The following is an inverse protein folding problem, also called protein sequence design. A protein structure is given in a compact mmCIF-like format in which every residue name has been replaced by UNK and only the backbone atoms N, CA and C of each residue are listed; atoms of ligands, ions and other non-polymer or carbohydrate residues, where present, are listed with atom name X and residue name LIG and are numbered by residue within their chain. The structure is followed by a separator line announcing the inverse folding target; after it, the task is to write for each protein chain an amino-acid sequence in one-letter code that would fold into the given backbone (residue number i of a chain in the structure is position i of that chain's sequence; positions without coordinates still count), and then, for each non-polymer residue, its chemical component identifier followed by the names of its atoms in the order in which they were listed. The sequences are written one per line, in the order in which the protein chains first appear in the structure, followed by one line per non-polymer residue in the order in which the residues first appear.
data_IF_369692600606
#
_entry.id   IF_369692600606
#
_cell.length_a   1.000
_cell.length_b   1.000
_cell.length_c   1.000
_cell.angle_alpha   90.00
_cell.angle_beta   90.00
_cell.angle_gamma   90.00
#
_symmetry.space_group_name_H-M   'P 1'
#
loop_
_entity.id
_entity.type
_entity.pdbx_description
1 polymer ?
#
# COMPACT_ATOMS: atom_id res chain seq x y z
N UNK A 1 13.98 -65.57 -16.70
CA UNK A 1 12.55 -66.21 -16.09
C UNK A 1 11.87 -65.16 -16.34
N UNK A 2 10.88 -64.77 -17.11
CA UNK A 2 9.59 -64.41 -17.11
C UNK A 2 9.44 -63.05 -16.26
N UNK A 3 9.80 -61.74 -17.66
CA UNK A 3 8.77 -61.32 -18.34
C UNK A 3 7.39 -61.51 -17.95
N UNK A 4 6.58 -59.95 -18.06
CA UNK A 4 5.62 -59.94 -18.52
C UNK A 4 5.37 -58.53 -19.04
N UNK A 5 5.27 -57.73 -20.50
CA UNK A 5 4.60 -56.74 -20.64
C UNK A 5 3.31 -56.16 -21.05
N UNK A 6 2.50 -54.95 -20.65
CA UNK A 6 1.76 -54.86 -21.99
C UNK A 6 1.39 -53.13 -21.96
N UNK A 7 2.50 -52.87 -23.35
CA UNK A 7 1.98 -51.77 -23.94
C UNK A 7 0.58 -51.99 -24.76
N UNK A 8 -0.41 -51.20 -24.91
CA UNK A 8 -1.17 -51.15 -26.05
C UNK A 8 -1.03 -49.74 -26.92
N UNK A 9 -0.76 -50.03 -28.38
CA UNK A 9 -0.93 -48.51 -28.58
C UNK A 9 -1.80 -49.07 -29.99
N UNK A 10 -2.26 -48.32 -31.74
CA UNK A 10 -2.38 -48.68 -32.63
C UNK A 10 -4.22 -47.66 -32.56
N UNK A 11 -4.52 -46.88 -33.54
CA UNK A 11 -3.77 -46.39 -34.54
C UNK A 11 -4.79 -45.31 -35.23
N UNK A 12 -4.69 -44.00 -35.85
CA UNK A 12 -5.05 -43.00 -36.46
C UNK A 12 -5.72 -43.96 -37.98
N UNK A 13 -6.91 -43.71 -38.41
CA UNK A 13 -7.46 -43.50 -39.75
C UNK A 13 -7.94 -42.67 -40.48
N UNK A 14 -7.19 -41.31 -41.16
CA UNK A 14 -8.53 -40.64 -41.71
C UNK A 14 -9.34 -40.51 -43.09
N UNK A 15 -9.91 -40.37 -43.38
CA UNK A 15 -11.12 -40.23 -44.81
C UNK A 15 -11.64 -39.03 -44.94
N UNK A 16 -11.64 -38.64 -45.71
CA UNK A 16 -12.44 -37.78 -46.30
C UNK A 16 -13.47 -37.98 -46.95
N UNK A 17 -14.92 -37.35 -47.00
CA UNK A 17 -15.82 -36.42 -48.06
C UNK A 17 -17.07 -35.94 -47.52
N UNK A 18 -17.21 -34.59 -48.35
CA UNK A 18 -18.13 -33.88 -48.73
C UNK A 18 -19.44 -33.99 -48.45
N UNK A 19 -20.37 -33.40 -48.13
CA UNK A 19 -21.80 -32.79 -48.77
C UNK A 19 -22.48 -31.47 -47.84
N UNK A 20 -22.84 -30.65 -48.78
CA UNK A 20 -23.43 -29.58 -49.03
C UNK A 20 -25.02 -29.25 -48.54
N UNK A 21 -25.34 -28.29 -48.26
CA UNK A 21 -26.75 -27.45 -48.11
C UNK A 21 -27.40 -27.77 -46.20
N UNK A 22 -27.77 -27.08 -45.71
CA UNK A 22 -28.27 -25.74 -45.93
C UNK A 22 -28.43 -24.73 -45.43
N UNK A 23 -28.77 -23.25 -45.43
CA UNK A 23 -29.14 -22.15 -44.99
C UNK A 23 -30.10 -22.22 -43.79
N UNK A 24 -29.77 -21.01 -42.92
CA UNK A 24 -30.54 -20.97 -42.12
C UNK A 24 -30.04 -19.64 -41.45
N UNK A 25 -30.42 -18.73 -41.96
CA UNK A 25 -29.79 -16.97 -41.25
C UNK A 25 -31.07 -16.77 -40.41
N UNK A 26 -30.55 -16.36 -39.14
CA UNK A 26 -31.49 -15.58 -38.18
C UNK A 26 -30.85 -14.12 -38.01
N UNK A 27 -31.39 -13.20 -38.79
CA UNK A 27 -31.12 -12.39 -38.78
C UNK A 27 -31.76 -11.61 -37.60
N UNK A 28 -31.41 -10.86 -36.48
CA UNK A 28 -31.93 -10.32 -35.20
C UNK A 28 -31.60 -8.82 -35.81
N UNK A 29 -32.43 -8.08 -36.47
CA UNK A 29 -32.53 -6.50 -36.04
C UNK A 29 -31.89 -5.92 -35.15
N UNK A 30 -30.69 -4.72 -35.34
CA UNK A 30 -30.72 -3.83 -34.65
C UNK A 30 -31.71 -2.28 -35.00
N UNK A 31 -32.89 -2.53 -33.76
CA UNK A 31 -34.08 -1.04 -34.09
C UNK A 31 -32.94 -0.43 -32.92
N UNK A 32 -32.59 0.78 -33.89
CA UNK A 32 -32.10 2.19 -33.58
C UNK A 32 -33.73 3.07 -32.34
N UNK A 33 -33.31 2.93 -31.37
CA UNK A 33 -33.89 3.65 -30.47
C UNK A 33 -32.52 4.92 -29.60
N UNK A 34 -32.63 5.83 -30.34
CA UNK A 34 -31.84 7.25 -29.51
C UNK A 34 -33.09 7.66 -28.73
N UNK A 35 -32.83 7.37 -27.44
CA UNK A 35 -32.87 8.96 -26.75
C UNK A 35 -31.22 9.09 -25.96
N UNK A 36 -31.37 10.04 -26.14
CA UNK A 36 -30.50 10.97 -25.39
C UNK A 36 -30.35 11.06 -24.22
N UNK A 37 -29.65 10.71 -23.11
CA UNK A 37 -30.03 10.46 -21.64
C UNK A 37 -29.83 11.99 -21.26
N UNK A 38 -30.86 12.66 -20.45
CA UNK A 38 -30.74 13.62 -19.68
C UNK A 38 -29.12 13.75 -19.34
N UNK A 39 -28.29 14.48 -19.14
CA UNK A 39 -27.01 14.80 -18.83
C UNK A 39 -27.31 15.19 -17.10
N UNK A 40 -28.09 15.24 -16.35
CA UNK A 40 -28.06 16.08 -14.91
C UNK A 40 -28.71 14.46 -14.28
N UNK A 41 -28.60 13.43 -14.55
CA UNK A 41 -28.91 11.96 -13.76
C UNK A 41 -27.98 11.38 -13.33
N UNK A 42 -26.83 11.36 -13.00
CA UNK A 42 -24.90 10.32 -13.04
C UNK A 42 -25.55 9.99 -11.43
N UNK A 43 -26.32 10.37 -10.48
CA UNK A 43 -26.16 9.79 -8.87
C UNK A 43 -26.50 8.38 -8.52
N UNK A 44 -27.17 7.55 -9.28
CA UNK A 44 -27.66 6.14 -8.80
C UNK A 44 -28.11 5.05 -9.31
N UNK A 45 -26.91 5.14 -10.47
CA UNK A 45 -27.13 3.46 -11.00
C UNK A 45 -25.75 3.17 -10.43
N UNK A 46 -26.06 1.87 -9.47
CA UNK A 46 -24.61 1.21 -9.18
C UNK A 46 -23.92 0.47 -10.40
N UNK A 47 -22.88 0.26 -10.37
CA UNK A 47 -21.58 0.06 -11.17
C UNK A 47 -22.19 -1.70 -11.91
N UNK A 48 -22.48 -2.17 -10.11
CA UNK A 48 -22.41 -3.68 -10.54
C UNK A 48 -23.79 -4.29 -9.79
N UNK A 49 -24.19 -5.38 -10.11
CA UNK A 49 -25.16 -5.58 -8.83
C UNK A 49 -25.73 -5.82 -7.57
N UNK A 50 -26.65 -4.85 -6.63
CA UNK A 50 -26.68 -4.31 -5.41
C UNK A 50 -26.48 -5.86 -4.45
N UNK A 51 -25.57 -5.90 -3.70
CA UNK A 51 -25.59 -6.92 -2.61
C UNK A 51 -26.14 -6.42 -1.09
N UNK A 52 -27.51 -6.56 -1.29
CA UNK A 52 -27.89 -5.94 0.45
C UNK A 52 -26.70 -5.90 1.34
N UNK A 53 -26.78 -4.99 1.87
CA UNK A 53 -26.45 -4.31 3.28
C UNK A 53 -26.40 -5.55 4.57
N UNK A 54 -25.34 -5.75 5.12
CA UNK A 54 -25.55 -6.68 6.37
C UNK A 54 -26.03 -5.59 7.58
N UNK A 55 -27.28 -6.35 8.63
CA UNK A 55 -27.67 -6.21 9.27
C UNK A 55 -27.22 -6.35 10.65
N UNK A 56 -26.21 -5.27 11.24
CA UNK A 56 -25.61 -5.80 12.79
C UNK A 56 -26.31 -5.50 13.94
N UNK A 57 -25.93 -6.61 14.62
CA UNK A 57 -26.22 -5.99 15.91
C UNK A 57 -25.44 -4.84 16.55
N UNK A 58 -26.51 -4.03 17.45
CA UNK A 58 -26.41 -2.85 17.78
C UNK A 58 -25.01 -2.47 17.83
N UNK A 59 -24.00 -2.86 18.96
CA UNK A 59 -22.99 -2.88 19.43
C UNK A 59 -22.17 -2.72 18.16
N UNK A 60 -22.01 -3.64 17.15
CA UNK A 60 -20.99 -3.80 15.95
C UNK A 60 -21.40 -2.84 14.61
N UNK A 61 -22.43 -2.34 14.77
CA UNK A 61 -23.70 -1.86 13.80
C UNK A 61 -22.73 -0.20 14.46
N UNK A 62 -22.61 0.15 15.46
CA UNK A 62 -22.53 1.40 15.98
C UNK A 62 -20.72 1.58 16.13
N UNK A 63 -19.97 0.22 16.62
CA UNK A 63 -18.81 0.73 16.38
C UNK A 63 -18.26 0.62 14.95
N UNK A 64 -18.81 -0.10 14.12
CA UNK A 64 -18.57 -0.25 12.45
C UNK A 64 -18.54 1.36 11.86
N UNK A 65 -20.10 2.17 12.36
CA UNK A 65 -20.58 2.93 11.56
C UNK A 65 -19.77 4.11 12.09
N UNK A 66 -19.11 4.20 13.44
CA UNK A 66 -18.09 5.33 13.78
C UNK A 66 -17.40 5.20 13.22
N UNK A 67 -16.10 3.87 13.20
CA UNK A 67 -14.96 3.61 12.17
C UNK A 67 -14.93 4.36 11.47
N UNK A 68 -15.97 3.90 10.27
CA UNK A 68 -16.03 4.56 8.82
C UNK A 68 -16.61 5.88 8.52
N UNK A 69 -17.05 6.32 9.44
CA UNK A 69 -17.60 7.87 9.53
C UNK A 69 -16.31 8.62 10.04
N UNK A 70 -15.47 8.18 10.66
CA UNK A 70 -13.77 8.30 10.72
C UNK A 70 -13.00 8.40 9.90
N UNK A 71 -12.85 7.04 9.77
CA UNK A 71 -12.02 6.93 7.92
C UNK A 71 -11.73 7.82 6.89
N UNK A 72 -13.30 7.47 6.75
CA UNK A 72 -13.81 8.19 5.48
C UNK A 72 -14.75 9.80 5.88
N UNK A 73 -14.69 10.38 6.01
CA UNK A 73 -14.83 11.47 6.81
C UNK A 73 -16.26 12.05 5.52
N UNK A 74 -15.72 12.34 4.10
CA UNK A 74 -16.24 12.37 2.89
C UNK A 74 -17.55 11.21 2.35
N UNK A 75 -17.50 10.03 2.79
CA UNK A 75 -18.39 9.39 2.99
C UNK A 75 -19.76 8.84 3.71
N UNK A 76 -20.95 8.76 3.41
CA UNK A 76 -21.52 8.26 4.70
C UNK A 76 -21.76 6.64 4.80
N UNK A 77 -21.82 6.27 6.02
CA UNK A 77 -21.27 5.04 5.98
C UNK A 77 -21.90 4.01 6.04
N UNK A 78 -23.33 4.33 4.99
CA UNK A 78 -24.20 3.58 4.64
C UNK A 78 -24.31 3.54 3.25
N UNK A 79 -23.36 4.62 2.42
CA UNK A 79 -23.08 4.05 0.96
C UNK A 79 -22.09 3.66 0.99
N UNK A 80 -21.04 3.32 2.02
CA UNK A 80 -19.53 2.85 1.52
C UNK A 80 -19.87 1.40 0.81
N UNK A 81 -21.02 1.26 0.13
CA UNK A 81 -21.20 -0.09 -1.34
C UNK A 81 -21.65 0.58 -2.47
N UNK A 82 -21.59 2.14 -3.14
CA UNK A 82 -21.88 2.54 -3.63
C UNK A 82 -22.13 2.21 -4.90
N UNK A 83 -20.53 1.69 -5.38
CA UNK A 83 -19.81 1.13 -6.50
C UNK A 83 -20.36 -0.37 -7.10
N UNK A 84 -20.71 -1.10 -5.60
CA UNK A 84 -21.04 -2.22 -5.42
C UNK A 84 -20.31 -3.56 -5.46
N UNK A 85 -19.02 -3.37 -5.59
CA UNK A 85 -17.97 -3.85 -6.18
C UNK A 85 -18.14 -5.75 -5.36
N UNK A 86 -19.14 -5.73 -4.37
CA UNK A 86 -19.65 -6.80 -3.34
C UNK A 86 -20.28 -7.60 -4.20
N UNK A 87 -21.06 -7.37 -5.82
CA UNK A 87 -21.79 -8.01 -6.62
C UNK A 87 -20.85 -8.12 -7.55
N UNK A 88 -20.06 -8.43 -8.08
CA UNK A 88 -18.69 -8.32 -8.86
C UNK A 88 -17.69 -9.38 -8.45
N UNK A 89 -17.04 -9.64 -9.98
CA UNK A 89 -15.81 -10.61 -9.70
C UNK A 89 -14.47 -9.91 -9.72
N UNK A 90 -14.74 -8.78 -9.21
CA UNK A 90 -13.48 -7.88 -8.78
C UNK A 90 -11.80 -8.42 -8.66
N UNK A 91 -12.49 -9.65 -7.51
CA UNK A 91 -11.75 -10.51 -6.55
C UNK A 91 -11.11 -11.76 -7.68
N UNK A 92 -11.60 -12.02 -8.52
CA UNK A 92 -11.57 -13.23 -9.61
C UNK A 92 -10.98 -12.66 -10.38
N UNK A 93 -10.28 -11.12 -10.68
CA UNK A 93 -10.00 -10.90 -12.62
C UNK A 93 -8.61 -11.41 -12.43
N UNK A 94 -8.27 -11.89 -13.73
CA UNK A 94 -7.27 -12.33 -14.52
C UNK A 94 -6.05 -11.82 -14.09
N UNK A 95 -4.86 -12.24 -14.12
CA UNK A 95 -3.38 -11.36 -13.66
C UNK A 95 -3.36 -11.30 -15.04
N UNK A 96 -1.98 -10.38 -15.38
CA UNK A 96 -1.29 -10.27 -16.31
C UNK A 96 0.12 -11.30 -16.45
N UNK A 97 0.42 -12.11 -16.62
CA UNK A 97 1.38 -13.59 -16.49
C UNK A 97 2.22 -13.01 -17.59
N UNK A 98 2.50 -11.53 -18.13
CA UNK A 98 3.54 -11.05 -18.99
C UNK A 98 5.07 -11.15 -18.41
N UNK A 99 5.08 -10.42 -16.95
CA UNK A 99 6.00 -10.62 -16.52
C UNK A 99 5.82 -11.38 -15.10
N UNK A 100 6.55 -12.23 -15.14
CA UNK A 100 6.77 -13.35 -13.42
C UNK A 100 7.76 -12.57 -12.85
N UNK A 101 6.93 -12.82 -11.53
CA UNK A 101 7.85 -12.83 -10.14
C UNK A 101 8.72 -13.96 -10.31
N UNK A 102 10.13 -13.90 -9.99
CA UNK A 102 10.39 -14.99 -9.75
C UNK A 102 10.32 -15.91 -8.07
N UNK A 103 10.40 -16.77 -8.08
CA UNK A 103 9.35 -17.72 -6.64
C UNK A 103 11.04 -18.68 -6.42
N UNK A 104 11.08 -19.38 -4.96
CA UNK A 104 12.24 -19.94 -4.40
C UNK A 104 11.88 -20.26 -3.39
N UNK A 105 11.86 -21.61 -3.13
CA UNK A 105 11.45 -22.18 -1.94
C UNK A 105 12.56 -22.16 -1.16
N UNK A 106 12.35 -21.97 0.22
CA UNK A 106 13.24 -21.64 1.46
C UNK A 106 14.41 -22.42 1.45
N UNK A 107 14.36 -24.01 1.53
CA UNK A 107 15.41 -25.09 1.47
C UNK A 107 16.21 -24.78 0.22
N UNK A 108 15.77 -24.29 -0.62
CA UNK A 108 16.99 -24.11 -1.74
C UNK A 108 17.38 -22.83 -2.15
N UNK A 109 17.30 -21.85 -1.60
CA UNK A 109 17.45 -20.81 -1.35
C UNK A 109 18.50 -20.19 -0.17
N UNK A 110 20.04 -20.24 0.05
CA UNK A 110 20.74 -20.03 0.84
C UNK A 110 20.93 -18.46 1.03
N UNK A 111 20.77 -17.91 2.40
CA UNK A 111 21.11 -16.50 2.42
C UNK A 111 22.07 -15.43 1.55
N UNK A 112 23.33 -15.80 1.64
CA UNK A 112 24.08 -15.50 0.32
C UNK A 112 23.84 -15.64 -0.89
N UNK A 113 22.61 -16.89 -1.54
CA UNK A 113 22.35 -16.41 -2.35
C UNK A 113 20.87 -15.36 -2.53
N UNK A 114 20.38 -15.39 -1.89
CA UNK A 114 19.31 -14.04 -1.64
C UNK A 114 20.10 -13.07 -1.70
N UNK A 115 20.99 -12.83 -0.84
CA UNK A 115 21.71 -11.18 -1.09
C UNK A 115 22.31 -10.93 -2.21
N UNK A 116 22.75 -11.71 -2.99
CA UNK A 116 23.77 -11.70 -4.47
C UNK A 116 22.77 -11.56 -5.76
N UNK A 117 21.05 -12.20 -5.10
CA UNK A 117 20.76 -12.85 -6.68
C UNK A 117 19.27 -11.64 -6.64
N UNK A 118 18.82 -10.95 -5.60
CA UNK A 118 17.81 -10.88 -5.06
C UNK A 118 18.25 -8.95 -4.07
N UNK A 119 18.28 -9.17 -3.12
CA UNK A 119 18.53 -8.18 -2.20
C UNK A 119 19.78 -7.19 -3.05
N UNK A 120 20.94 -7.63 -3.14
CA UNK A 120 21.57 -6.39 -4.10
C UNK A 120 21.46 -5.97 -5.04
N UNK A 121 21.25 -6.55 -5.99
CA UNK A 121 20.79 -6.05 -7.22
C UNK A 121 19.13 -5.38 -7.37
N UNK A 122 18.43 -5.21 -5.98
CA UNK A 122 17.63 -4.62 -5.29
C UNK A 122 16.00 -5.43 -6.79
N UNK A 123 15.95 -6.52 -6.57
CA UNK A 123 15.03 -7.56 -7.39
C UNK A 123 14.06 -7.56 -6.07
N UNK A 124 12.61 -7.89 -6.90
CA UNK A 124 11.97 -8.65 -6.13
C UNK A 124 11.15 -10.23 -6.40
N UNK A 125 11.31 -10.93 -5.19
CA UNK A 125 11.13 -12.72 -5.11
C UNK A 125 9.95 -12.67 -4.20
N UNK A 126 9.36 -13.64 -4.43
CA UNK A 126 8.24 -15.05 -3.61
C UNK A 126 9.16 -15.51 -3.00
N UNK A 127 9.39 -16.13 -1.44
CA UNK A 127 10.26 -17.31 -1.21
C UNK A 127 9.03 -18.02 -0.15
N UNK A 128 9.07 -19.26 -0.34
CA UNK A 128 7.94 -20.07 -0.24
C UNK A 128 8.43 -21.08 0.80
N UNK A 129 7.10 -21.06 1.85
CA UNK A 129 7.67 -22.37 3.00
C UNK A 129 8.49 -21.96 4.07
N UNK A 130 8.87 -20.70 4.46
CA UNK A 130 9.57 -20.06 5.01
C UNK A 130 8.71 -20.17 6.86
N UNK A 131 7.92 -20.16 6.91
CA UNK A 131 6.63 -20.49 8.39
C UNK A 131 6.98 -22.08 8.66
N UNK A 132 6.62 -22.57 7.66
CA UNK A 132 7.02 -24.42 7.79
C UNK A 132 8.39 -24.78 8.62
N UNK A 133 9.08 -23.80 7.65
CA UNK A 133 11.00 -24.38 7.90
C UNK A 133 11.46 -23.89 9.73
N UNK A 134 10.55 -22.32 9.46
CA UNK A 134 11.14 -21.55 11.28
C UNK A 134 10.04 -22.16 12.25
N UNK A 135 9.17 -22.92 11.51
CA UNK A 135 8.46 -23.50 12.84
C UNK A 135 7.20 -23.12 13.51
N UNK A 136 6.87 -21.83 12.53
CA UNK A 136 5.98 -20.60 13.21
C UNK A 136 4.63 -20.89 14.02
N UNK A 137 4.67 -20.39 14.90
CA UNK A 137 3.19 -20.98 15.67
C UNK A 137 1.62 -20.32 15.13
N UNK A 138 2.10 -19.32 14.04
CA UNK A 138 1.03 -18.65 13.37
C UNK A 138 0.52 -19.66 12.56
N UNK A 139 1.03 -20.56 11.92
CA UNK A 139 0.42 -21.77 11.02
C UNK A 139 -0.81 -22.28 12.01
N UNK A 140 -0.31 -22.44 13.42
CA UNK A 140 -1.31 -22.94 14.34
C UNK A 140 -2.33 -22.51 14.45
N UNK A 141 -1.94 -21.13 15.30
CA UNK A 141 -2.62 -19.94 15.87
C UNK A 141 -3.38 -19.33 14.97
N UNK A 142 -2.86 -18.46 14.13
CA UNK A 142 -3.53 -17.09 13.07
C UNK A 142 -5.12 -17.63 12.18
N UNK A 143 -5.85 -18.84 12.42
CA UNK A 143 -6.68 -19.07 11.46
C UNK A 143 -7.53 -17.79 12.35
N UNK A 144 -8.82 -17.26 11.88
CA UNK A 144 -9.46 -16.58 11.67
C UNK A 144 -10.68 -16.94 13.38
N UNK A 145 -11.05 -17.93 13.25
CA UNK A 145 -11.21 -18.67 14.39
C UNK A 145 -10.24 -19.07 15.57
N UNK A 146 -9.48 -19.11 15.36
CA UNK A 146 -8.37 -18.97 16.55
C UNK A 146 -8.36 -17.56 17.36
N UNK A 147 -7.75 -16.95 15.90
CA UNK A 147 -7.50 -15.60 16.54
C UNK A 147 -9.09 -15.00 17.26
N UNK A 148 -9.98 -14.99 16.97
CA UNK A 148 -11.08 -14.09 17.38
C UNK A 148 -11.25 -14.75 18.73
N UNK A 149 -10.86 -15.77 18.99
CA UNK A 149 -11.51 -16.29 20.40
C UNK A 149 -10.33 -15.87 21.07
N UNK A 150 -9.10 -15.84 21.08
CA UNK A 150 -7.74 -15.34 22.25
C UNK A 150 -7.88 -13.73 21.95
N UNK A 151 -8.38 -13.27 20.76
CA UNK A 151 -8.37 -11.96 21.05
C UNK A 151 -9.28 -10.28 20.95
N UNK A 152 -10.58 -11.78 21.77
CA UNK A 152 -12.08 -10.99 21.24
C UNK A 152 -11.95 -9.79 21.76
N UNK A 153 -11.47 -9.02 22.99
CA UNK A 153 -11.66 -8.10 23.58
C UNK A 153 -10.60 -6.40 23.62
N UNK A 154 -9.40 -7.31 22.57
CA UNK A 154 -8.74 -6.27 22.15
C UNK A 154 -9.14 -5.79 20.93
N UNK A 155 -8.41 -4.28 21.02
CA UNK A 155 -8.80 -3.30 20.45
C UNK A 155 -7.56 -2.80 19.11
N UNK A 156 -7.62 -3.50 18.08
CA UNK A 156 -6.68 -3.02 16.73
C UNK A 156 -7.14 -2.07 16.13
N UNK A 157 -5.74 -1.07 15.68
CA UNK A 157 -5.78 -0.65 14.58
C UNK A 157 -6.41 -1.02 13.16
N UNK A 158 -7.59 -0.57 12.69
CA UNK A 158 -8.46 -0.57 11.63
C UNK A 158 -8.73 0.51 10.44
N UNK A 159 -7.96 1.77 10.83
CA UNK A 159 -8.05 2.98 9.95
C UNK A 159 -7.67 3.97 10.81
N UNK A 160 -7.76 4.96 10.17
CA UNK A 160 -7.06 6.57 10.71
C UNK A 160 -8.21 7.47 10.04
N UNK A 161 -7.97 8.45 11.27
CA UNK A 161 -8.89 9.59 10.29
C UNK A 161 -8.50 10.76 9.60
N UNK A 162 -8.95 11.83 9.01
CA UNK A 162 -8.32 12.59 8.15
C UNK A 162 -7.13 13.56 9.07
N UNK A 163 -7.13 13.27 10.53
CA UNK A 163 -5.78 14.26 11.16
C UNK A 163 -4.38 12.94 11.62
N UNK A 164 -5.07 11.49 10.80
CA UNK A 164 -3.67 10.65 11.11
C UNK A 164 -3.97 9.99 12.51
N UNK A 165 -4.79 10.47 13.53
CA UNK A 165 -5.34 9.64 14.51
C UNK A 165 -5.79 8.01 14.19
N UNK A 166 -5.26 7.39 15.20
CA UNK A 166 -5.92 5.72 15.21
C UNK A 166 -6.90 5.48 15.08
N UNK A 167 -7.66 4.97 14.24
CA UNK A 167 -9.35 4.89 14.74
C UNK A 167 -9.09 2.88 15.09
N UNK A 168 -9.52 2.37 16.06
CA UNK A 168 -9.17 1.21 16.55
C UNK A 168 -10.82 0.34 17.15
N UNK A 169 -10.82 -0.86 16.52
CA UNK A 169 -12.16 -1.96 17.26
C UNK A 169 -11.97 -2.53 17.93
N UNK A 170 -12.81 -3.23 19.09
CA UNK A 170 -12.72 -4.20 19.27
C UNK A 170 -12.75 -5.66 18.49
N UNK A 171 -11.78 -6.51 18.57
CA UNK A 171 -11.85 -7.55 17.56
C UNK A 171 -12.50 -8.25 16.97
N UNK A 172 -13.20 -8.57 18.26
CA UNK A 172 -15.02 -9.68 18.00
C UNK A 172 -15.65 -8.47 17.09
N UNK A 173 -15.81 -7.42 16.97
CA UNK A 173 -16.75 -6.68 16.32
C UNK A 173 -16.12 -6.14 14.76
N UNK A 174 -15.02 -5.83 14.68
CA UNK A 174 -13.95 -6.42 13.31
C UNK A 174 -14.96 -7.22 12.85
N UNK A 175 -13.87 -8.51 13.34
CA UNK A 175 -14.96 -10.24 13.00
C UNK A 175 -15.97 -10.26 12.71
N UNK A 176 -17.09 -9.88 13.06
CA UNK A 176 -18.27 -9.74 12.74
C UNK A 176 -18.51 -9.09 11.24
N UNK A 177 -18.03 -7.74 11.65
CA UNK A 177 -17.84 -7.01 10.54
C UNK A 177 -17.24 -7.61 8.94
N UNK A 178 -15.92 -8.02 9.12
CA UNK A 178 -15.26 -9.16 7.92
C UNK A 178 -16.47 -9.73 7.15
N UNK A 179 -17.06 -10.64 8.30
CA UNK A 179 -17.85 -11.52 7.92
C UNK A 179 -18.95 -11.60 6.76
N UNK A 180 -19.24 -10.24 6.93
CA UNK A 180 -21.38 -9.86 6.26
C UNK A 180 -20.84 -8.48 5.76
N UNK A 181 -19.42 -7.64 5.76
CA UNK A 181 -19.41 -6.56 5.14
C UNK A 181 -19.68 -6.58 3.66
N UNK A 182 -20.28 -5.60 2.89
CA UNK A 182 -20.41 -5.50 1.47
C UNK A 182 -19.54 -3.96 0.86
N UNK A 183 -18.74 -3.67 1.62
CA UNK A 183 -18.50 -2.58 1.24
C UNK A 183 -17.25 -2.47 0.10
N UNK A 184 -16.99 -1.48 -0.98
CA UNK A 184 -16.41 -1.38 -1.51
C UNK A 184 -15.01 -1.44 -1.21
N UNK A 185 -14.66 -0.70 -0.59
CA UNK A 185 -12.99 -0.79 -0.16
C UNK A 185 -13.38 -0.83 1.75
N UNK A 186 -13.37 -2.24 2.40
CA UNK A 186 -14.14 -2.13 4.04
C UNK A 186 -12.31 -1.86 4.60
N UNK A 187 -12.69 -1.72 5.61
CA UNK A 187 -11.70 -1.53 7.02
C UNK A 187 -10.57 -2.25 6.90
N UNK A 188 -9.31 -1.96 7.29
CA UNK A 188 -8.54 -2.98 7.32
C UNK A 188 -7.71 -2.77 8.27
N UNK A 189 -7.70 -3.95 9.42
CA UNK A 189 -6.75 -4.04 10.58
C UNK A 189 -5.19 -3.70 9.87
N UNK A 190 -4.81 -2.81 10.22
CA UNK A 190 -2.89 -2.30 10.35
C UNK A 190 -2.65 -1.88 11.22
N UNK A 191 -2.19 -2.88 12.21
CA UNK A 191 -2.09 -2.86 13.59
C UNK A 191 -0.40 -2.95 13.86
N UNK A 192 0.31 -1.39 14.01
CA UNK A 192 1.89 -0.98 14.26
C UNK A 192 2.24 -1.47 15.52
N UNK A 193 1.59 -1.67 16.27
CA UNK A 193 1.48 -1.37 17.93
C UNK A 193 1.22 -2.68 18.67
N UNK A 194 1.30 -3.66 18.25
CA UNK A 194 1.06 -4.77 18.60
C UNK A 194 1.87 -5.53 19.26
N UNK A 195 3.35 -5.06 19.48
CA UNK A 195 4.09 -5.52 20.11
C UNK A 195 4.47 -4.84 21.55
N UNK A 196 3.54 -3.48 21.28
CA UNK A 196 3.74 -2.19 22.45
C UNK A 196 2.57 -2.76 23.72
N UNK A 197 1.49 -3.46 22.98
CA UNK A 197 -0.09 -3.70 24.41
C UNK A 197 0.69 -5.28 24.71
N UNK A 198 0.09 -5.15 26.09
CA UNK A 198 0.36 -6.63 26.89
C UNK A 198 -0.66 -7.78 26.64
N UNK A 199 -1.92 -7.51 25.96
CA UNK A 199 -2.83 -8.05 25.03
C UNK A 199 -2.19 -8.66 24.03
N UNK A 200 -1.80 -7.92 23.01
CA UNK A 200 -1.28 -8.33 21.59
C UNK A 200 0.40 -8.94 21.51
N UNK A 201 1.22 -8.43 22.77
CA UNK A 201 2.35 -9.21 22.95
C UNK A 201 3.09 -10.44 22.11
N UNK A 202 1.74 -11.01 22.51
CA UNK A 202 1.93 -12.76 22.33
C UNK A 202 1.89 -13.20 21.19
N UNK A 203 1.00 -12.36 20.32
CA UNK A 203 1.53 -12.25 18.43
C UNK A 203 3.18 -12.48 18.31
N UNK A 204 4.22 -11.96 19.11
CA UNK A 204 5.56 -12.14 18.68
C UNK A 204 5.67 -13.71 18.82
N UNK A 205 4.89 -14.20 19.45
CA UNK A 205 5.47 -15.54 19.74
C UNK A 205 5.43 -16.67 18.69
N UNK A 206 4.27 -15.88 17.90
CA UNK A 206 3.86 -16.58 16.69
C UNK A 206 4.87 -16.79 15.18
N UNK A 207 5.49 -15.65 15.59
CA UNK A 207 6.62 -15.83 14.22
C UNK A 207 8.05 -15.19 14.26
N UNK A 208 8.70 -15.80 13.13
CA UNK A 208 10.48 -15.02 13.64
C UNK A 208 10.47 -14.21 12.59
N UNK A 209 11.38 -12.84 12.46
CA UNK A 209 11.91 -12.91 11.31
C UNK A 209 12.80 -13.74 10.39
N UNK A 210 12.22 -13.95 9.40
CA UNK A 210 12.84 -14.43 7.89
C UNK A 210 14.49 -14.66 8.56
N UNK A 211 15.23 -15.97 8.16
CA UNK A 211 17.01 -15.25 7.96
C UNK A 211 17.57 -14.91 6.97
N UNK A 212 16.79 -14.52 5.84
CA UNK A 212 17.13 -13.28 4.78
C UNK A 212 16.91 -11.83 5.38
N UNK A 213 16.33 -11.88 6.33
CA UNK A 213 16.51 -10.02 7.03
C UNK A 213 16.67 -10.40 8.20
N UNK A 214 18.20 -10.63 8.28
CA UNK A 214 18.85 -10.76 10.08
C UNK A 214 18.92 -9.00 10.33
N UNK A 215 19.70 -8.05 9.33
CA UNK A 215 19.63 -6.85 9.72
C UNK A 215 18.73 -6.32 9.89
N UNK A 216 18.26 -5.08 10.95
CA UNK A 216 17.67 -3.97 11.55
C UNK A 216 18.29 -3.22 12.16
N UNK A 217 19.05 -2.25 10.97
CA UNK A 217 19.87 -0.74 11.56
C UNK A 217 18.90 0.05 11.60
N UNK A 218 17.88 0.17 11.68
CA UNK A 218 17.01 0.95 12.51
C UNK A 218 16.61 0.48 13.65
N UNK A 219 16.82 -0.28 14.18
CA UNK A 219 17.36 -0.58 15.92
C UNK A 219 18.27 -0.18 16.65
N UNK A 220 18.89 0.00 16.23
CA UNK A 220 20.60 0.91 16.86
C UNK A 220 20.09 2.80 16.97
N UNK A 221 19.01 3.07 16.55
CA UNK A 221 18.16 3.99 17.23
C UNK A 221 17.22 4.26 18.36
N UNK A 222 16.98 2.87 18.90
CA UNK A 222 16.42 2.53 19.71
C UNK A 222 14.66 2.63 19.29
N UNK A 223 13.93 2.06 20.18
CA UNK A 223 12.18 1.63 19.95
C UNK A 223 11.53 2.80 20.24
N UNK A 224 11.87 3.94 20.73
CA UNK A 224 11.03 5.00 21.04
C UNK A 224 11.07 6.18 20.17
N UNK A 225 12.14 5.95 19.36
CA UNK A 225 13.00 6.73 18.15
C UNK A 225 12.46 6.53 16.77
N UNK A 226 13.10 4.50 16.87
CA UNK A 226 12.66 4.49 15.14
C UNK A 226 11.15 4.52 14.81
N UNK A 227 11.04 4.67 13.44
CA UNK A 227 9.53 4.99 12.74
C UNK A 227 8.94 3.09 13.15
N UNK A 228 7.53 3.36 13.28
CA UNK A 228 6.95 1.77 13.29
C UNK A 228 7.67 0.82 11.67
N UNK A 229 7.62 -0.27 11.89
CA UNK A 229 8.22 -0.67 11.06
C UNK A 229 7.81 -2.32 11.22
N UNK A 230 6.99 -2.81 11.64
CA UNK A 230 6.16 -3.83 12.07
C UNK A 230 4.89 -3.47 12.06
N UNK A 231 3.74 -4.82 11.22
CA UNK A 231 2.15 -4.68 11.47
C UNK A 231 1.93 -6.27 11.36
N UNK A 232 0.83 -6.22 12.26
CA UNK A 232 -0.31 -7.12 12.16
C UNK A 232 -1.79 -6.82 10.84
N UNK A 233 -1.53 -7.58 10.05
CA UNK A 233 -2.44 -7.36 9.01
C UNK A 233 -3.63 -8.14 8.88
N UNK A 234 -4.69 -7.91 9.24
CA UNK A 234 -6.26 -8.83 9.28
C UNK A 234 -7.48 -8.07 8.09
N UNK A 235 -7.32 -8.34 7.08
CA UNK A 235 -8.20 -7.88 6.07
C UNK A 235 -9.08 -8.65 5.57
N UNK A 236 -10.59 -8.02 5.48
CA UNK A 236 -11.60 -8.78 4.46
C UNK A 236 -11.13 -8.96 2.86
N UNK A 237 -11.61 -9.74 2.03
CA UNK A 237 -11.68 -9.27 0.50
C UNK A 237 -12.64 -8.19 0.25
N UNK A 238 -11.52 -7.75 -0.58
CA UNK A 238 -11.58 -6.18 -1.45
C UNK A 238 -10.35 -5.38 -0.86
N UNK A 239 -10.31 -5.55 0.47
CA UNK A 239 -9.24 -4.78 1.56
C UNK A 239 -8.16 -4.32 0.50
N UNK A 240 -7.24 -3.42 0.85
CA UNK A 240 -6.01 -3.08 0.15
C UNK A 240 -5.44 -2.22 0.66
N UNK A 241 -3.92 -2.08 0.03
CA UNK A 241 -2.92 -0.89 0.05
C UNK A 241 -2.51 -0.15 -1.80
N UNK A 242 -3.17 0.90 -1.68
CA UNK A 242 -3.06 1.86 -2.60
C UNK A 242 -1.84 2.02 -2.96
N UNK A 243 -1.12 2.16 -4.36
CA UNK A 243 0.02 2.25 -4.77
C UNK A 243 1.03 3.21 -4.03
N UNK A 244 2.06 2.49 -3.52
CA UNK A 244 2.73 3.45 -3.01
C UNK A 244 4.46 3.05 -2.76
N UNK A 245 5.39 3.21 -2.28
CA UNK A 245 6.90 3.12 -2.29
C UNK A 245 6.93 3.07 -0.40
N UNK A 246 7.73 2.43 -0.11
CA UNK A 246 7.98 2.25 1.39
C UNK A 246 8.95 3.79 2.17
N UNK A 247 8.58 4.01 3.20
CA UNK A 247 8.76 4.99 3.56
C UNK A 247 10.48 4.99 3.70
N UNK A 248 10.97 5.95 3.86
CA UNK A 248 12.53 6.44 4.10
C UNK A 248 13.76 5.28 2.99
N UNK A 249 13.06 4.79 2.08
CA UNK A 249 14.00 3.99 1.42
C UNK A 249 13.98 2.91 1.86
N UNK A 250 13.33 2.49 2.83
CA UNK A 250 13.59 0.98 3.66
C UNK A 250 13.37 -0.10 2.50
N UNK A 251 13.29 -1.59 2.34
CA UNK A 251 13.14 -2.50 1.84
C UNK A 251 12.17 -3.07 3.32
N UNK A 252 11.19 -4.25 2.78
CA UNK A 252 9.90 -4.82 2.88
C UNK A 252 9.83 -6.09 2.69
N UNK A 253 9.19 -7.06 3.98
CA UNK A 253 9.25 -8.23 3.71
C UNK A 253 7.57 -8.16 4.45
N UNK A 254 6.62 -9.41 3.49
CA UNK A 254 4.94 -9.56 3.95
C UNK A 254 5.38 -10.66 3.30
N UNK A 255 4.44 -11.59 5.03
CA UNK A 255 4.54 -13.22 4.96
C UNK A 255 2.89 -13.44 4.80
N UNK A 256 2.09 -14.18 4.39
CA UNK A 256 0.64 -14.91 3.85
C UNK A 256 0.58 -15.65 5.26
N UNK A 257 -0.20 -15.56 5.93
CA UNK A 257 -0.74 -16.69 6.81
C UNK A 257 -2.28 -17.52 6.04
N UNK A 258 -3.03 -16.36 6.18
CA UNK A 258 -4.63 -17.02 5.54
C UNK A 258 -4.57 -16.38 4.43
N UNK A 259 -5.49 -16.55 3.43
CA UNK A 259 -5.93 -16.17 1.87
C UNK A 259 -5.10 -15.85 1.30
N UNK A 260 -5.22 -14.67 0.01
CA UNK A 260 -5.00 -14.47 -1.28
C UNK A 260 -4.51 -13.00 -1.32
N UNK A 261 -3.31 -13.12 -1.46
CA UNK A 261 -3.36 -11.57 -2.11
C UNK A 261 -2.65 -11.06 -3.57
N UNK A 262 -3.29 -9.92 -4.59
CA UNK A 262 -3.16 -9.86 -5.20
C UNK A 262 -1.99 -8.96 -5.13
N UNK A 263 -0.84 -8.50 -5.56
CA UNK A 263 -0.09 -8.01 -5.88
C UNK A 263 0.55 -7.01 -7.48
N UNK A 264 0.37 -5.66 -7.44
CA UNK A 264 1.35 -5.05 -8.47
C UNK A 264 2.71 -3.98 -8.09
N UNK A 265 3.48 -4.46 -8.86
CA UNK A 265 4.81 -4.05 -8.96
C UNK A 265 5.07 -3.59 -9.88
N UNK A 266 6.01 -2.05 -9.90
CA UNK A 266 6.59 -1.26 -11.01
C UNK A 266 7.87 -1.01 -10.44
N UNK A 267 8.85 -1.23 -11.25
CA UNK A 267 10.64 -0.79 -11.19
C UNK A 267 10.67 0.59 -10.61
N UNK A 268 11.53 0.91 -9.74
CA UNK A 268 12.03 1.98 -9.06
C UNK A 268 12.42 3.05 -9.99
N UNK A 269 12.59 2.95 -11.33
CA UNK A 269 13.37 3.67 -12.03
C UNK A 269 12.35 4.43 -13.05
N UNK A 270 11.31 4.15 -13.19
CA UNK A 270 9.95 4.29 -13.62
C UNK A 270 9.51 6.00 -12.94
N UNK A 271 8.71 6.58 -13.76
CA UNK A 271 8.66 7.96 -13.05
C UNK A 271 7.13 8.31 -12.39
N UNK A 272 7.08 8.87 -11.47
CA UNK A 272 6.01 8.46 -10.59
C UNK A 272 4.43 8.90 -11.11
N UNK A 273 4.62 10.29 -12.51
CA UNK A 273 3.65 10.16 -12.42
C UNK A 273 3.17 9.64 -14.02
N UNK A 274 3.93 8.36 -14.31
CA UNK A 274 3.62 7.47 -15.46
C UNK A 274 2.53 6.16 -14.03
N UNK A 275 3.40 5.77 -13.24
CA UNK A 275 3.03 4.84 -12.39
C UNK A 275 1.53 4.95 -11.40
N UNK A 276 1.50 6.30 -10.80
CA UNK A 276 0.26 6.61 -10.21
C UNK A 276 -0.87 7.04 -11.60
N UNK A 277 -0.70 6.94 -12.22
CA UNK A 277 -1.93 7.22 -13.73
C UNK A 277 -2.49 8.72 -13.61
N UNK A 278 -1.82 9.61 -13.20
CA UNK A 278 -2.70 10.61 -12.61
C UNK A 278 -3.40 11.00 -13.82
N UNK A 279 -2.88 11.36 -15.02
CA UNK A 279 -3.78 11.96 -15.83
C UNK A 279 -4.68 11.00 -16.63
N UNK A 280 -4.93 9.88 -15.99
CA UNK A 280 -6.04 8.52 -16.14
C UNK A 280 -7.18 8.47 -15.50
N UNK A 281 -7.00 9.52 -13.65
CA UNK A 281 -7.67 9.38 -13.14
C UNK A 281 -9.00 10.12 -13.51
N UNK A 282 -10.21 9.61 -13.65
CA UNK A 282 -11.66 10.38 -13.30
C UNK A 282 -11.68 11.07 -12.66
N UNK A 283 -12.89 12.19 -12.82
CA UNK A 283 -13.46 13.21 -11.86
C UNK A 283 -14.20 12.69 -10.64
N UNK A 284 -14.55 11.41 -10.65
CA UNK A 284 -15.51 10.66 -9.74
C UNK A 284 -15.18 9.50 -9.38
N UNK A 285 -13.70 9.59 -9.74
CA UNK A 285 -13.16 8.09 -8.57
C UNK A 285 -12.34 7.98 -7.57
N UNK A 286 -13.05 6.85 -7.00
CA UNK A 286 -12.12 6.90 -5.66
C UNK A 286 -10.65 6.69 -5.70
N UNK A 287 -10.14 6.61 -4.88
CA UNK A 287 -8.30 6.29 -4.74
C UNK A 287 -7.75 5.41 -4.23
N UNK A 288 -9.07 4.13 -3.53
CA UNK A 288 -8.68 3.08 -3.08
C UNK A 288 -8.11 1.87 -3.73
N UNK A 289 -7.66 0.63 -3.06
CA UNK A 289 -7.07 -0.02 -3.75
C UNK A 289 -7.66 -0.66 -4.95
N UNK A 290 -8.64 -1.22 -4.63
CA UNK A 290 -10.07 -1.30 -5.63
C UNK A 290 -10.20 -0.87 -6.76
N UNK A 291 -10.19 0.97 -6.52
CA UNK A 291 -10.05 1.26 -7.48
C UNK A 291 -8.83 1.47 -8.95
N UNK A 292 -7.62 1.02 -7.41
CA UNK A 292 -6.44 1.54 -8.18
C UNK A 292 -6.66 0.06 -9.40
N UNK A 293 -6.99 -1.10 -8.76
CA UNK A 293 -6.93 -2.65 -9.68
C UNK A 293 -8.20 -2.46 -10.50
N UNK A 294 -8.91 -2.07 -10.59
CA UNK A 294 -9.92 -2.27 -11.28
C UNK A 294 -10.04 -1.11 -12.54
N UNK A 295 -9.96 0.24 -12.15
CA UNK A 295 -9.89 1.52 -13.08
C UNK A 295 -8.46 1.35 -13.58
N UNK A 296 -8.01 2.02 -12.70
CA UNK A 296 -6.70 2.57 -13.19
C UNK A 296 -5.71 2.04 -13.86
N UNK A 297 -5.48 0.82 -13.39
CA UNK A 297 -4.13 -0.23 -13.67
C UNK A 297 -4.58 -0.48 -15.16
N UNK A 298 -5.68 -0.99 -15.55
CA UNK A 298 -6.19 -1.25 -16.86
C UNK A 298 -5.69 -0.04 -17.67
N UNK A 299 -6.06 1.14 -17.34
CA UNK A 299 -6.25 1.85 -18.39
C UNK A 299 -4.93 2.21 -18.26
N UNK A 300 -4.02 1.89 -17.23
CA UNK A 300 -2.10 2.81 -17.53
C UNK A 300 -1.64 1.23 -18.33
N UNK A 301 -2.50 0.57 -18.53
CA UNK A 301 -1.80 -0.83 -19.12
C UNK A 301 -2.67 -0.46 -20.63
N UNK A 302 -3.46 -0.03 -21.35
CA UNK A 302 -3.76 0.40 -22.16
C UNK A 302 -2.84 1.36 -22.77
N UNK A 303 -2.37 2.36 -22.06
CA UNK A 303 -1.97 3.41 -22.78
C UNK A 303 -0.40 3.53 -22.66
N UNK A 304 -0.01 2.88 -22.16
CA UNK A 304 1.59 2.45 -21.85
C UNK A 304 1.75 0.69 -22.64
N UNK A 305 2.62 0.65 -23.05
CA UNK A 305 2.92 -0.83 -23.63
C UNK A 305 3.59 -1.64 -22.39
N UNK A 306 3.94 -2.48 -22.67
CA UNK A 306 4.35 -3.48 -21.40
C UNK A 306 5.83 -3.58 -21.38
N UNK A 307 6.68 -3.27 -22.22
CA UNK A 307 8.42 -2.45 -22.06
C UNK A 307 8.14 -1.58 -21.80
N UNK A 308 7.60 -0.61 -21.28
CA UNK A 308 7.58 0.79 -20.69
C UNK A 308 6.92 0.31 -19.27
N UNK A 309 6.15 -0.37 -18.79
CA UNK A 309 5.85 -0.01 -17.80
C UNK A 309 6.34 -0.93 -16.74
N UNK A 310 6.82 -2.54 -17.60
CA UNK A 310 7.26 -3.38 -16.86
C UNK A 310 6.68 -4.03 -15.17
N UNK A 311 5.49 -3.91 -15.57
CA UNK A 311 4.69 -4.26 -14.59
C UNK A 311 4.44 -5.86 -14.06
N UNK A 312 5.02 -6.29 -12.73
CA UNK A 312 4.91 -7.65 -12.31
C UNK A 312 3.71 -7.62 -11.54
N UNK A 313 3.27 -8.35 -11.93
CA UNK A 313 1.65 -9.02 -11.06
C UNK A 313 1.64 -10.60 -10.86
N UNK A 314 1.37 -10.67 -9.67
CA UNK A 314 1.54 -12.22 -9.31
C UNK A 314 0.38 -12.15 -7.89
N UNK A 315 -0.42 -13.62 -7.65
CA UNK A 315 -0.91 -13.58 -6.90
C UNK A 315 0.26 -14.00 -5.69
N UNK A 316 -0.04 -14.07 -4.42
CA UNK A 316 0.65 -14.37 -2.83
C UNK A 316 -0.29 -15.44 -2.27
N UNK A 317 0.39 -16.70 -2.22
CA UNK A 317 0.01 -17.84 -1.45
C UNK A 317 -0.01 -18.10 0.37
N UNK A 318 -0.85 -18.73 0.83
CA UNK A 318 -0.49 -19.03 2.46
C UNK A 318 1.02 -19.48 2.01
N UNK A 319 1.64 -18.71 2.69
CA UNK A 319 3.25 -19.69 3.53
C UNK A 319 4.35 -18.51 2.71
N UNK A 320 3.70 -18.26 1.72
CA UNK A 320 4.80 -17.65 0.92
C UNK A 320 4.83 -16.25 1.33
N UNK A 321 6.28 -15.77 1.42
CA UNK A 321 7.04 -14.36 2.04
C UNK A 321 7.66 -13.63 0.93
N UNK A 322 6.83 -12.55 0.54
CA UNK A 322 7.47 -11.81 -0.18
C UNK A 322 8.32 -10.43 0.08
N UNK A 323 9.67 -10.37 -1.20
CA UNK A 323 10.51 -9.48 -0.35
C UNK A 323 10.35 -8.18 -1.55
N UNK A 324 10.28 -7.38 -0.90
CA UNK A 324 10.13 -6.13 -1.83
C UNK A 324 11.12 -5.22 -1.53
N UNK A 325 11.97 -4.83 -2.64
CA UNK A 325 13.58 -3.87 -2.63
C UNK A 325 12.85 -2.65 -2.10
N UNK A 326 13.84 -1.64 -1.85
CA UNK A 326 13.51 -0.27 -1.15
C UNK A 326 13.35 0.72 -3.09
N UNK A 327 12.30 1.49 -3.12
CA UNK A 327 11.56 1.83 -4.54
C UNK A 327 11.35 1.34 -5.28
N UNK A 328 11.19 0.01 -4.95
CA UNK A 328 9.76 -0.42 -5.65
C UNK A 328 8.59 0.14 -5.68
N UNK A 329 7.29 0.37 -6.23
CA UNK A 329 5.97 1.09 -6.20
C UNK A 329 5.40 -0.36 -6.38
N UNK A 330 4.57 -0.41 -5.34
CA UNK A 330 3.75 -1.71 -5.49
C UNK A 330 2.57 -1.19 -4.62
N UNK A 331 1.11 -2.33 -4.70
CA UNK A 331 -0.50 -1.89 -4.68
C UNK A 331 -0.65 -3.72 -4.51
N UNK A 332 -1.03 -3.43 -3.73
CA UNK A 332 -1.95 -4.85 -3.00
C UNK A 332 -3.31 -4.49 -2.79
N UNK A 333 -3.95 -6.19 -3.17
CA UNK A 333 -5.45 -6.12 -3.00
C UNK A 333 -5.45 -7.10 -2.63
N UNK A 334 -6.63 -7.41 -1.53
CA UNK A 334 -6.93 -8.58 -0.68
C UNK A 334 -8.10 -9.47 -1.32
N UNK A 335 -7.68 -10.62 -2.15
CA UNK A 335 -8.77 -11.16 -3.15
C UNK A 335 -9.51 -12.44 -2.16
N UNK A 336 -9.11 -12.09 -0.86
CA UNK A 336 -10.15 -13.38 0.06
C UNK A 336 -9.96 -12.51 1.51
N UNK A 337 -10.44 -13.22 2.46
CA UNK A 337 -10.43 -12.83 3.99
C UNK A 337 -8.66 -13.27 4.59
N UNK A 338 -7.48 -12.03 4.92
CA UNK A 338 -6.33 -12.34 4.86
C UNK A 338 -5.88 -12.17 6.23
N UNK A 339 -5.23 -12.70 6.29
CA UNK A 339 -4.08 -12.85 7.94
C UNK A 339 -3.00 -13.01 7.57
N UNK A 340 -1.86 -11.13 7.79
CA UNK A 340 -0.50 -11.43 7.34
C UNK A 340 0.65 -10.83 8.70
N UNK A 341 1.83 -10.76 8.57
CA UNK A 341 2.49 -10.05 8.92
C UNK A 341 3.58 -9.34 8.23
N UNK A 342 4.02 -8.28 8.17
CA UNK A 342 5.24 -7.45 7.18
C UNK A 342 5.76 -6.42 8.49
N UNK A 343 7.37 -6.66 7.71
CA UNK A 343 8.20 -5.53 8.24
C UNK A 343 8.63 -4.73 7.41
N UNK A 344 9.18 -3.42 7.88
CA UNK A 344 10.26 -2.70 7.40
C UNK A 344 11.83 -2.93 7.56
N UNK A 345 12.43 -2.97 6.98
CA UNK A 345 14.05 -3.44 7.07
C UNK A 345 15.16 -2.34 6.80
N UNK A 346 16.01 -1.90 7.40
CA UNK A 346 17.33 -1.28 6.91
C UNK A 346 18.62 -2.55 6.88
N UNK A 347 18.98 -2.83 5.80
CA UNK A 347 20.04 -3.67 5.80
C UNK A 347 21.57 -2.71 5.58
N UNK A 348 22.43 -3.20 5.56
CA UNK A 348 23.70 -3.03 4.62
C UNK A 348 23.49 -3.20 3.53
N UNK A 349 22.46 -4.05 2.60
CA UNK A 349 22.70 -3.72 1.05
C UNK A 349 22.05 -2.46 0.93
N UNK A 350 20.90 -1.90 1.94
CA UNK A 350 19.83 -0.61 1.41
C UNK A 350 20.41 0.55 2.04
N UNK A 351 21.49 0.40 3.47
CA UNK A 351 21.37 1.27 3.76
C UNK A 351 21.73 2.97 2.95
N UNK A 352 22.91 2.39 1.96
CA UNK A 352 23.27 4.18 1.12
C UNK A 352 21.86 4.56 0.32
N UNK A 353 20.78 4.25 0.46
CA UNK A 353 19.46 4.59 -0.41
C UNK A 353 18.70 5.04 1.28
N UNK A 354 18.90 4.50 2.64
CA UNK A 354 18.47 4.95 3.84
C UNK A 354 18.41 6.08 4.34
N UNK A 355 20.03 6.05 4.53
CA UNK A 355 20.49 7.09 5.05
C UNK A 355 19.89 8.44 4.12
N UNK A 356 20.40 8.35 3.00
CA UNK A 356 19.88 9.72 1.91
C UNK A 356 18.48 10.01 2.77
N UNK A 357 17.35 9.12 2.41
CA UNK A 357 16.42 9.46 2.74
C UNK A 357 15.89 10.14 4.17
N UNK A 358 16.32 9.24 5.25
CA UNK A 358 16.73 9.75 6.67
C UNK A 358 17.72 11.00 7.22
N UNK A 359 18.45 11.31 6.32
CA UNK A 359 19.08 12.37 6.98
C UNK A 359 18.87 13.67 6.40
N UNK A 360 17.71 13.45 5.39
CA UNK A 360 16.95 14.61 4.69
C UNK A 360 15.31 14.81 5.72
N UNK A 361 14.63 13.48 5.77
CA UNK A 361 13.66 13.66 6.04
C UNK A 361 13.27 13.06 7.61
N UNK A 362 14.31 12.87 8.60
CA UNK A 362 14.72 12.65 10.11
C UNK A 362 15.59 13.16 10.63
N UNK A 363 16.13 14.48 10.53
CA UNK A 363 17.03 15.23 10.35
C UNK A 363 18.25 14.87 11.99
N UNK A 364 17.22 14.91 13.08
CA UNK A 364 17.42 14.46 14.79
C UNK A 364 18.00 13.16 14.60
N UNK A 365 17.00 12.18 14.20
CA UNK A 365 17.07 10.96 14.11
C UNK A 365 18.89 10.18 13.46
N UNK A 366 19.48 11.26 12.32
CA UNK A 366 20.02 10.74 11.85
C UNK A 366 21.38 11.12 12.36
N UNK A 367 21.05 12.45 13.12
CA UNK A 367 22.43 12.55 13.50
C UNK A 367 22.71 11.63 14.63
N UNK A 368 21.58 11.40 15.35
CA UNK A 368 21.40 10.20 16.84
C UNK A 368 22.02 8.64 15.78
N UNK A 369 20.95 8.35 15.02
CA UNK A 369 22.04 7.07 13.89
C UNK A 369 23.39 7.25 13.69
N UNK A 370 24.10 8.08 13.06
CA UNK A 370 25.02 8.15 12.99
C UNK A 370 26.21 7.82 14.28
N UNK A 371 25.97 8.87 15.50
CA UNK A 371 26.79 7.80 16.14
C UNK A 371 26.32 6.98 16.85
N UNK A 372 25.50 6.09 16.74
CA UNK A 372 25.64 4.54 17.38
C UNK A 372 26.02 3.92 15.90
N UNK A 373 26.15 4.60 14.48
CA UNK A 373 27.10 3.09 13.55
C UNK A 373 28.36 3.07 14.06
N UNK A 374 28.81 4.36 14.67
CA UNK A 374 30.20 4.58 14.94
C UNK A 374 30.66 3.70 16.21
N UNK A 375 29.85 3.04 16.77
CA UNK A 375 30.01 2.38 18.20
C UNK A 375 29.95 1.35 17.83
N UNK A 376 29.02 0.87 16.75
CA UNK A 376 27.95 -0.42 16.60
C UNK A 376 28.61 -1.23 14.47
N UNK A 377 28.73 0.00 14.47
CA UNK A 377 29.54 -0.47 12.81
C UNK A 377 30.18 0.49 11.49
N UNK A 378 31.49 0.35 11.91
CA UNK A 378 32.24 1.60 11.91
C UNK A 378 32.12 1.59 10.03
N UNK A 379 32.48 0.63 9.07
CA UNK A 379 32.23 0.84 7.89
C UNK A 379 30.67 1.21 7.40
N UNK A 380 29.68 0.78 8.12
CA UNK A 380 28.65 1.72 7.46
C UNK A 380 28.66 3.40 8.14
N UNK A 381 29.52 3.39 9.33
CA UNK A 381 29.48 4.56 9.58
C UNK A 381 29.94 5.89 8.41
N UNK A 382 31.57 4.87 8.49
CA UNK A 382 32.55 5.67 6.67
C UNK A 382 31.92 5.82 5.93
N UNK A 383 30.78 4.97 5.16
CA UNK A 383 30.20 4.88 4.16
C UNK A 383 29.11 6.05 4.11
N UNK A 384 28.46 6.34 5.57
CA UNK A 384 27.69 7.37 5.68
C UNK A 384 28.21 9.02 5.53
N UNK A 385 29.23 8.82 5.93
CA UNK A 385 30.11 10.52 5.92
C UNK A 385 30.50 10.63 4.63
N UNK A 386 30.84 9.65 3.69
CA UNK A 386 31.23 9.56 2.62
C UNK A 386 30.11 10.09 1.83
N UNK A 387 28.80 9.54 1.79
CA UNK A 387 27.58 9.70 1.10
C UNK A 387 27.26 11.08 1.49
N UNK A 388 27.65 11.77 2.71
CA UNK A 388 27.49 13.11 2.83
C UNK A 388 28.63 14.00 2.38
N UNK A 389 30.06 13.89 2.08
CA UNK A 389 31.03 13.76 1.88
C UNK A 389 30.79 14.49 -0.03
N UNK A 390 30.31 13.64 -0.56
CA UNK A 390 29.58 13.33 -2.01
C UNK A 390 28.33 14.00 -2.47
N UNK A 391 27.39 14.08 -1.56
CA UNK A 391 26.44 14.91 -1.72
C UNK A 391 26.40 16.29 -1.17
N UNK A 392 27.78 16.81 -0.96
CA UNK A 392 27.48 18.17 -0.27
C UNK A 392 26.92 18.00 1.10
N UNK A 393 26.24 17.09 1.65
CA UNK A 393 24.98 17.14 2.81
C UNK A 393 25.63 17.18 3.57
N UNK A 394 25.25 18.61 4.30
CA UNK A 394 25.66 19.20 5.51
C UNK A 394 24.59 18.77 6.95
N UNK A 395 24.97 17.62 7.73
CA UNK A 395 24.58 17.32 8.77
C UNK A 395 23.34 18.03 9.98
N UNK A 396 22.37 18.26 10.37
CA UNK A 396 21.53 18.42 11.11
C UNK A 396 22.53 19.27 12.71
N UNK A 397 22.49 20.44 12.63
CA UNK A 397 23.42 20.82 14.14
C UNK A 397 22.02 21.68 14.74
N UNK A 398 21.94 21.44 16.58
CA UNK A 398 21.06 22.62 16.71
C UNK A 398 21.42 23.76 16.95
N UNK A 399 22.73 24.04 16.76
CA UNK A 399 23.14 25.56 17.19
C UNK A 399 23.14 25.99 15.88
N UNK A 400 23.36 25.55 14.39
CA UNK A 400 23.03 26.34 13.26
C UNK A 400 21.30 26.74 13.22
N UNK A 401 20.48 25.51 13.64
CA UNK A 401 18.99 25.83 13.38
C UNK A 401 18.45 26.88 13.98
N UNK A 402 19.16 27.43 15.41
CA UNK A 402 18.91 28.55 16.06
C UNK A 402 19.41 29.70 15.67
N UNK A 403 20.11 29.79 14.41
CA UNK A 403 21.20 30.74 13.57
C UNK A 403 19.44 30.95 13.06
N UNK A 404 19.64 30.19 12.03
CA UNK A 404 18.75 30.28 11.41
C UNK A 404 17.16 30.99 11.42
N UNK A 405 16.95 30.16 13.07
CA UNK A 405 15.36 30.93 13.18
C UNK A 405 15.94 32.38 13.92
N UNK A 406 16.71 32.25 14.19
CA UNK A 406 17.17 33.82 14.73
C UNK A 406 17.47 34.94 13.43
N UNK A 407 17.77 34.66 12.60
CA UNK A 407 17.77 35.19 11.21
C UNK A 407 16.98 35.16 10.30
N UNK A 408 15.82 34.48 10.57
CA UNK A 408 14.29 34.65 9.85
C UNK A 408 13.60 35.32 10.57
N UNK A 409 13.73 35.27 12.05
CA UNK A 409 12.86 36.25 12.72
C UNK A 409 13.34 37.75 12.87
N UNK A 410 14.61 37.49 12.50
CA UNK A 410 15.15 39.43 11.94
C UNK A 410 14.52 39.76 10.74
N UNK A 411 14.65 38.98 9.83
CA UNK A 411 14.04 39.05 8.05
C UNK A 411 12.64 39.31 8.10
N UNK A 412 12.15 39.15 9.26
CA UNK A 412 10.63 38.96 9.80
C UNK A 412 10.30 40.44 10.12
N UNK A 413 10.92 40.93 11.27
CA UNK A 413 11.07 42.04 12.09
C UNK A 413 11.83 43.57 10.86
N UNK A 414 12.65 43.02 10.19
CA UNK A 414 13.28 44.05 8.93
C UNK A 414 11.84 44.40 7.86
N UNK A 415 11.27 43.10 7.22
CA UNK A 415 9.90 43.65 6.67
C UNK A 415 8.99 44.01 7.18
N UNK A 416 8.29 44.23 8.34
CA UNK A 416 7.54 44.74 9.55
C UNK A 416 8.04 45.96 9.43
N UNK A 417 9.17 46.65 9.93
CA UNK A 417 9.81 47.79 9.80
C UNK A 417 9.54 48.77 8.33
N UNK A 418 9.58 47.55 6.99
CA UNK A 418 9.54 48.80 5.88
C UNK A 418 8.53 49.00 5.46
N UNK A 419 7.20 47.85 5.80
CA UNK A 419 5.68 48.10 5.80
C UNK A 419 5.08 49.34 6.62
N UNK A 420 5.42 49.82 7.83
CA UNK A 420 5.78 50.83 8.58
C UNK A 420 6.08 51.95 7.89
N UNK A 421 7.20 52.38 7.66
CA UNK A 421 7.58 53.14 6.51
C UNK A 421 7.05 53.68 5.69
N UNK A 422 6.63 52.62 4.94
CA UNK A 422 5.96 52.74 3.37
C UNK A 422 4.46 53.50 3.96
N UNK A 423 3.74 52.63 4.78
CA UNK A 423 2.54 53.30 4.86
C UNK A 423 2.50 54.84 5.78
N UNK A 424 3.90 55.51 6.22
CA UNK A 424 3.64 56.59 6.47
C UNK A 424 4.16 57.76 5.60
N UNK A 425 4.94 56.93 4.60
CA UNK A 425 4.94 57.94 3.02
C UNK A 425 3.31 58.11 2.47
N UNK A 426 2.68 57.18 2.54
CA UNK A 426 1.55 56.98 1.60
C UNK A 426 0.27 57.73 2.13
N UNK A 427 0.50 57.81 3.39
CA UNK A 427 -0.49 58.85 4.57
C UNK A 427 0.03 60.22 4.85
N UNK A 428 1.30 60.46 4.21
CA UNK A 428 1.94 62.11 3.79
C UNK A 428 1.82 62.60 2.75
N UNK A 429 1.33 61.36 1.52
CA UNK A 429 0.78 62.30 0.10
C UNK A 429 -0.63 61.67 -0.36
N UNK A 430 -1.46 61.52 0.44
CA UNK A 430 -3.00 61.27 0.38
C UNK A 430 -3.87 62.55 1.02
N UNK A 431 -3.16 63.53 0.94
CA UNK A 431 -3.73 65.24 1.69
C UNK A 431 -3.66 66.32 0.87
N UNK A 432 -3.37 65.58 -0.71
CA UNK A 432 -3.22 67.07 -1.82
C UNK A 432 -4.42 66.46 -2.81
N UNK A 433 -4.95 65.45 -2.63
CA UNK A 433 -5.58 65.29 -4.23
C UNK A 433 -7.15 64.26 -3.42
N UNK A 434 -8.24 64.80 -3.51
CA UNK A 434 -10.00 64.30 -4.26
C UNK A 434 -10.35 65.31 -3.53
N UNK A 435 -10.85 66.21 -3.74
CA UNK A 435 -11.95 67.14 -3.78
C UNK A 435 -12.97 66.82 -4.95
N UNK A 436 -13.40 66.17 -5.74
CA UNK A 436 -14.47 65.72 -6.70
C UNK A 436 -14.89 64.85 -7.16
N UNK A 437 -16.35 64.91 -6.88
CA UNK A 437 -17.57 64.18 -7.44
C UNK A 437 -17.74 62.55 -7.77
N UNK A 438 -18.65 62.52 -6.67
CA UNK A 438 -19.75 61.77 -7.00
C UNK A 438 -20.17 61.17 -8.37
N UNK A 439 -20.87 59.63 -8.06
CA UNK A 439 -22.60 59.18 -8.49
C UNK A 439 -22.30 57.96 -8.85
N UNK A 440 -23.30 57.11 -7.65
CA UNK A 440 -24.48 56.28 -8.12
C UNK A 440 -24.64 55.35 -9.17
N UNK A 441 -24.53 54.02 -8.97
CA UNK A 441 -25.96 53.16 -8.33
C UNK A 441 -27.00 53.00 -9.52
N UNK A 442 -27.19 51.62 -10.03
CA UNK A 442 -27.72 50.80 -8.85
C UNK A 442 -26.89 48.95 -9.45
#
# INVERSE_FOLDING_TARGET
MTMHSNKIKVSRSSSLTSSLSDSSSSTTSFSSNSEDPDPYNHSSRRRFPPVVAPVYPFKVHRAVFHAKKKHRSDIDPDAWNREGFAGSDVCELPLDESNDIKREHCSELSVKRFINEYERPALPVVIDGIPEADGWGALKRWSLKKLRKSYKRVEFKCGEDDHGKSIRMKFKYFMTYMKHQTDDSPLYIFDSTFDDHNDTKSLLDDYKVPKYFPEDLFSLVGEDRRPPYRWFLVGPKRSGTTLHVDPLGTSAWNTLVVGRKQWVLFPPHLPKHLVNGKNYVRDDEDDEAVNYFMDLLPRLKRASSRETLQCVEFIQYPGETVFIPGGWWHAVFNVDDTVAVTQNFCSSQNFPAVWRKTRSGRKRMAVKWLKKLETCNFELMALALELNKKDKFVMYSKEESSREFSSSSLRKRKKKRSDSDEKIKELSRGLHQSDKKKKKCC
#
